data_IF_366898436782
#
_entry.id   IF_366898436782
#
_cell.length_a   1.000
_cell.length_b   1.000
_cell.length_c   1.000
_cell.angle_alpha   90.00
_cell.angle_beta   90.00
_cell.angle_gamma   90.00
#
_symmetry.space_group_name_H-M   'P 1'
#
loop_
_entity.id
_entity.type
_entity.pdbx_description
1 polymer ?
#
# COMPACT_ATOMS: atom_id res chain seq x y z
N UNK A 1 -23.25 16.32 -13.17
CA UNK A 1 -23.81 16.73 -12.78
C UNK A 1 -24.30 16.28 -11.49
N UNK A 2 -23.13 16.96 -10.62
CA UNK A 2 -23.12 16.21 -9.02
C UNK A 2 -23.67 17.38 -7.95
N UNK A 3 -24.75 17.87 -7.50
CA UNK A 3 -25.03 18.62 -6.16
C UNK A 3 -24.97 17.19 -5.25
N UNK A 4 -23.51 17.09 -4.92
CA UNK A 4 -23.20 16.45 -3.37
C UNK A 4 -23.53 17.61 -2.86
N UNK A 5 -24.12 17.68 -1.76
CA UNK A 5 -24.31 18.42 -0.67
C UNK A 5 -22.42 17.82 0.06
N UNK A 6 -21.66 18.96 -0.14
CA UNK A 6 -20.40 18.51 1.06
C UNK A 6 -20.35 18.79 2.59
N UNK A 7 -21.61 19.32 3.18
CA UNK A 7 -21.48 19.99 4.46
C UNK A 7 -22.92 21.33 4.17
N UNK A 8 -23.06 21.43 5.71
CA UNK A 8 -23.91 22.80 5.81
C UNK A 8 -23.61 23.05 6.85
N UNK A 9 -23.00 25.08 7.06
CA UNK A 9 -23.04 25.34 8.01
C UNK A 9 -24.48 26.00 8.06
N UNK A 10 -24.49 26.02 9.64
CA UNK A 10 -25.63 26.45 10.44
C UNK A 10 -25.39 28.03 11.00
N UNK A 11 -25.61 28.88 10.65
CA UNK A 11 -25.62 30.38 11.24
C UNK A 11 -26.26 30.95 12.57
N UNK A 12 -26.36 30.16 13.66
CA UNK A 12 -26.68 31.16 14.47
C UNK A 12 -27.37 32.78 14.40
N UNK A 13 -28.39 33.00 15.52
CA UNK A 13 -28.61 34.72 15.33
C UNK A 13 -27.26 35.15 16.27
N UNK A 14 -26.79 36.53 15.84
CA UNK A 14 -26.03 37.02 17.56
C UNK A 14 -26.68 37.71 18.20
N UNK A 15 -26.85 36.85 19.17
CA UNK A 15 -27.33 37.65 20.34
C UNK A 15 -25.96 38.33 21.27
N UNK A 16 -26.85 40.02 20.99
CA UNK A 16 -26.14 41.12 21.87
C UNK A 16 -26.90 40.83 23.65
N UNK A 17 -25.89 40.71 24.36
CA UNK A 17 -26.11 40.27 25.92
C UNK A 17 -27.25 41.47 26.46
N UNK A 18 -28.38 41.66 26.67
CA UNK A 18 -29.70 42.43 27.27
C UNK A 18 -30.44 43.30 26.14
N UNK A 19 -30.29 43.10 24.77
CA UNK A 19 -31.72 43.07 24.22
C UNK A 19 -32.18 42.42 23.15
N UNK A 20 -33.45 41.71 23.37
CA UNK A 20 -34.10 40.60 22.24
C UNK A 20 -34.79 41.57 21.06
N UNK A 21 -33.39 41.75 20.35
CA UNK A 21 -33.37 41.78 19.20
C UNK A 21 -32.28 41.27 18.16
N UNK A 22 -32.65 39.96 17.14
CA UNK A 22 -31.84 39.42 16.07
C UNK A 22 -31.66 40.82 15.70
N UNK A 23 -30.46 40.83 15.58
CA UNK A 23 -29.47 41.41 14.51
C UNK A 23 -29.48 40.56 13.45
N UNK A 24 -29.86 40.41 12.28
CA UNK A 24 -29.53 39.97 11.19
C UNK A 24 -28.33 40.15 10.32
N UNK A 25 -27.19 39.55 9.85
CA UNK A 25 -26.00 39.60 9.21
C UNK A 25 -26.25 40.43 8.17
N UNK A 26 -25.04 41.19 8.10
CA UNK A 26 -24.78 42.50 6.89
C UNK A 26 -24.62 41.81 5.96
N UNK A 27 -24.98 42.67 4.78
CA UNK A 27 -24.62 42.17 3.55
C UNK A 27 -22.49 41.90 3.40
N UNK A 28 -22.02 42.63 4.28
CA UNK A 28 -20.76 42.14 4.11
C UNK A 28 -20.27 40.75 5.03
N UNK A 29 -21.14 40.65 6.62
CA UNK A 29 -20.52 39.54 6.45
C UNK A 29 -21.45 38.07 5.73
N UNK A 30 -22.18 38.52 4.86
CA UNK A 30 -22.78 37.51 3.67
C UNK A 30 -22.13 37.26 2.86
N UNK A 31 -20.94 38.58 2.47
CA UNK A 31 -20.50 38.23 1.31
C UNK A 31 -18.64 37.28 1.84
N UNK A 32 -18.68 37.70 3.08
CA UNK A 32 -17.43 37.03 3.69
C UNK A 32 -17.82 35.74 4.24
N UNK A 33 -18.61 35.25 4.66
CA UNK A 33 -19.29 33.65 4.73
C UNK A 33 -19.03 33.24 3.52
N UNK A 34 -19.87 34.02 2.34
CA UNK A 34 -19.72 33.32 0.86
C UNK A 34 -18.81 33.16 0.44
N UNK A 35 -17.33 33.56 0.66
CA UNK A 35 -15.92 33.31 0.48
C UNK A 35 -15.63 32.40 0.98
N UNK A 36 -15.55 32.54 2.75
CA UNK A 36 -15.08 31.01 3.21
C UNK A 36 -16.19 29.34 2.37
N UNK A 37 -17.51 30.05 2.16
CA UNK A 37 -18.02 28.52 1.74
C UNK A 37 -16.98 28.27 0.78
N UNK A 38 -17.06 29.28 -0.24
CA UNK A 38 -16.15 28.90 -1.90
C UNK A 38 -15.03 28.43 -2.11
N UNK A 39 -13.81 28.91 -0.38
CA UNK A 39 -12.90 28.53 -0.04
C UNK A 39 -12.69 26.41 0.46
N UNK A 40 -13.68 26.83 1.48
CA UNK A 40 -13.97 25.32 2.35
C UNK A 40 -14.40 24.25 0.85
N UNK A 41 -15.69 25.17 0.01
CA UNK A 41 -16.08 23.90 -0.70
C UNK A 41 -14.86 23.57 -1.91
N UNK A 42 -13.79 24.26 -2.56
CA UNK A 42 -12.62 23.97 -3.77
C UNK A 42 -12.13 22.95 -2.48
N UNK A 43 -11.67 22.92 -0.95
CA UNK A 43 -10.54 22.52 0.12
C UNK A 43 -11.22 20.97 0.21
N UNK A 44 -12.66 20.82 0.42
CA UNK A 44 -13.23 19.48 0.22
C UNK A 44 -13.64 19.39 -0.41
N UNK A 45 -13.42 19.32 -2.01
CA UNK A 45 -13.54 18.51 -3.13
C UNK A 45 -12.03 18.47 -3.69
N UNK A 46 -11.05 19.07 -3.48
CA UNK A 46 -9.85 18.69 -3.58
C UNK A 46 -9.17 17.43 -3.01
N UNK A 47 -9.72 17.79 -1.52
CA UNK A 47 -9.21 16.01 -0.60
C UNK A 47 -10.16 15.19 -1.23
N UNK A 48 -11.60 15.08 -1.43
CA UNK A 48 -11.93 13.91 -1.73
C UNK A 48 -11.34 13.60 -3.13
N UNK A 49 -11.11 14.24 -4.36
CA UNK A 49 -10.16 13.85 -5.33
C UNK A 49 -8.89 13.24 -5.15
N UNK A 50 -7.86 13.95 -4.42
CA UNK A 50 -6.97 12.88 -3.84
C UNK A 50 -7.08 11.94 -3.46
N UNK A 51 -7.94 11.50 -2.28
CA UNK A 51 -8.52 10.35 -1.71
C UNK A 51 -8.71 9.48 -2.84
N UNK A 52 -9.50 10.09 -3.81
CA UNK A 52 -10.05 8.99 -4.55
C UNK A 52 -8.88 8.48 -5.15
N UNK A 53 -8.07 9.50 -5.84
CA UNK A 53 -7.05 9.30 -7.10
C UNK A 53 -5.96 8.18 -5.73
N UNK A 54 -5.73 8.02 -4.91
CA UNK A 54 -5.39 7.51 -3.65
C UNK A 54 -5.88 5.86 -3.45
N UNK A 55 -6.87 5.71 -4.06
CA UNK A 55 -7.66 4.76 -3.67
C UNK A 55 -7.80 3.95 -4.95
N UNK A 56 -7.91 4.73 -5.88
CA UNK A 56 -8.04 4.05 -7.23
C UNK A 56 -6.65 3.49 -7.58
N UNK A 57 -5.41 4.35 -7.09
CA UNK A 57 -4.26 3.40 -7.07
C UNK A 57 -4.47 2.09 -5.79
N UNK A 58 -4.37 1.22 -6.62
CA UNK A 58 -4.12 -0.19 -5.86
C UNK A 58 -2.69 -0.77 -6.17
N UNK A 59 -1.67 -0.17 -6.53
CA UNK A 59 -0.44 -0.69 -7.56
C UNK A 59 0.50 -0.01 -7.37
N UNK A 60 1.99 -0.42 -7.35
CA UNK A 60 3.10 0.57 -7.27
C UNK A 60 3.19 0.26 -8.48
N UNK A 61 3.52 1.67 -8.86
CA UNK A 61 3.62 2.45 -10.46
C UNK A 61 5.00 1.36 -11.21
N UNK A 62 5.51 1.34 -10.47
CA UNK A 62 6.83 0.22 -11.46
C UNK A 62 6.55 -0.98 -11.22
N UNK A 63 6.04 -1.67 -10.32
CA UNK A 63 6.68 -2.83 -10.19
C UNK A 63 4.73 -3.78 -10.75
N UNK A 64 4.08 -3.00 -10.57
CA UNK A 64 2.27 -3.04 -10.61
C UNK A 64 1.63 -4.68 -9.73
N UNK A 65 2.81 -5.11 -8.55
CA UNK A 65 2.16 -5.67 -7.11
C UNK A 65 1.54 -4.45 -6.80
N UNK A 66 0.60 -4.93 -5.51
CA UNK A 66 0.22 -3.90 -4.72
C UNK A 66 0.66 -3.77 -3.79
N UNK A 67 0.37 -2.10 -4.00
CA UNK A 67 1.30 -1.10 -3.26
C UNK A 67 1.26 -1.34 -1.29
N UNK A 68 1.84 -0.65 -0.28
CA UNK A 68 2.06 -1.21 0.43
C UNK A 68 0.66 -1.34 1.39
N UNK A 69 0.03 -0.06 1.25
CA UNK A 69 -1.47 0.29 1.50
C UNK A 69 -2.94 -0.60 1.22
N UNK A 70 -2.80 -1.27 0.43
CA UNK A 70 -3.79 -2.15 -0.15
C UNK A 70 -2.91 -3.59 0.11
N UNK A 71 -1.79 -3.71 0.32
CA UNK A 71 -1.32 -5.26 0.78
C UNK A 71 -2.14 -5.20 2.19
N UNK A 72 -1.30 -4.47 3.12
CA UNK A 72 -1.96 -4.47 4.62
C UNK A 72 -3.39 -4.50 4.91
N UNK A 73 -4.49 -3.77 4.05
CA UNK A 73 -5.78 -4.05 4.04
C UNK A 73 -6.02 -5.33 3.33
N UNK A 74 -5.28 -6.35 2.35
CA UNK A 74 -5.40 -7.57 1.78
C UNK A 74 -4.96 -8.70 3.15
N UNK A 75 -3.99 -7.99 3.80
CA UNK A 75 -3.39 -8.85 5.10
C UNK A 75 -4.91 -8.91 6.52
N UNK A 76 -5.07 -7.74 6.59
CA UNK A 76 -6.21 -7.57 7.70
C UNK A 76 -7.33 -8.48 6.99
N UNK A 77 -7.61 -8.20 5.96
CA UNK A 77 -8.90 -9.54 5.29
C UNK A 77 -8.74 -10.58 5.01
N UNK A 78 -7.55 -11.07 4.84
CA UNK A 78 -7.47 -12.53 4.64
C UNK A 78 -6.68 -13.23 6.26
N UNK A 79 -6.46 -12.61 7.32
CA UNK A 79 -6.55 -12.77 8.81
C UNK A 79 -7.63 -12.78 9.17
N UNK A 80 -8.80 -11.78 9.09
CA UNK A 80 -10.18 -12.30 9.42
C UNK A 80 -10.70 -13.59 8.85
N UNK A 81 -10.63 -13.71 7.66
CA UNK A 81 -11.01 -15.01 7.21
C UNK A 81 -10.87 -16.04 7.54
N UNK A 82 -9.41 -16.29 8.29
CA UNK A 82 -8.23 -17.59 8.13
C UNK A 82 -9.20 -18.06 9.76
N UNK A 83 -10.27 -17.86 10.27
CA UNK A 83 -10.84 -18.53 11.27
C UNK A 83 -10.78 -19.93 11.55
N UNK A 84 -10.71 -20.42 10.28
CA UNK A 84 -10.47 -22.04 10.54
C UNK A 84 -9.51 -22.71 9.34
N UNK A 85 -8.60 -21.92 8.90
CA UNK A 85 -7.63 -22.21 7.96
C UNK A 85 -6.43 -21.34 8.26
N UNK A 86 -5.15 -22.09 7.69
CA UNK A 86 -4.02 -21.05 7.80
C UNK A 86 -3.56 -19.96 6.73
N UNK A 87 -2.35 -19.08 7.51
CA UNK A 87 -2.27 -17.77 6.63
C UNK A 87 -0.57 -18.08 6.89
N UNK A 88 -0.06 -17.70 5.52
CA UNK A 88 1.33 -17.45 5.79
C UNK A 88 1.31 -15.93 5.38
N UNK A 89 2.98 -15.33 5.71
CA UNK A 89 3.05 -14.09 5.30
C UNK A 89 4.31 -14.56 5.17
N UNK A 90 4.88 -13.79 3.99
CA UNK A 90 6.41 -13.93 3.58
C UNK A 90 7.04 -12.60 3.44
N UNK A 91 8.20 -12.20 3.79
CA UNK A 91 8.44 -10.43 3.45
C UNK A 91 10.10 -11.17 2.81
N UNK A 92 10.32 -10.36 1.49
CA UNK A 92 11.37 -10.42 0.99
C UNK A 92 12.12 -9.06 1.17
N UNK A 93 13.42 -9.07 1.17
CA UNK A 93 14.62 -8.13 1.22
C UNK A 93 15.34 -8.27 0.30
N UNK A 94 15.60 -7.34 -0.41
CA UNK A 94 16.68 -7.33 -1.89
C UNK A 94 18.27 -7.11 -1.03
N UNK A 95 19.15 -7.76 -1.06
CA UNK A 95 20.18 -7.92 -0.29
C UNK A 95 21.25 -6.79 -1.01
N UNK A 96 21.94 -5.99 -0.37
CA UNK A 96 22.79 -5.13 -1.13
C UNK A 96 22.22 -3.96 -2.07
N UNK A 97 21.02 -4.17 -1.89
CA UNK A 97 20.30 -3.17 -3.13
C UNK A 97 20.71 -1.69 -3.22
N UNK A 98 21.02 -1.04 -2.24
CA UNK A 98 21.94 -0.05 -2.33
C UNK A 98 23.28 -0.06 -2.76
N UNK A 99 23.83 -0.64 -2.93
CA UNK A 99 25.47 -1.45 -3.72
C UNK A 99 25.28 -1.27 -5.52
N UNK A 100 23.88 -2.42 -5.12
CA UNK A 100 24.02 -2.71 -6.67
C UNK A 100 23.05 -1.31 -7.29
N UNK A 101 22.70 -0.53 -7.13
CA UNK A 101 22.67 1.10 -7.54
C UNK A 101 23.62 1.86 -7.51
N UNK A 102 24.43 1.78 -6.85
CA UNK A 102 25.61 2.42 -6.77
C UNK A 102 26.60 1.92 -8.04
N UNK A 103 26.85 0.73 -8.20
CA UNK A 103 27.36 0.12 -9.29
C UNK A 103 26.86 0.07 -10.40
N UNK A 104 25.61 0.05 -11.20
CA UNK A 104 25.19 0.39 -12.20
C UNK A 104 23.67 1.14 -12.80
N UNK A 105 23.66 2.05 -11.13
CA UNK A 105 22.79 3.07 -11.49
C UNK A 105 21.29 2.51 -11.43
N UNK A 106 20.39 3.95 -10.81
CA UNK A 106 18.85 3.03 -10.41
C UNK A 106 18.41 2.72 -11.41
N UNK A 107 18.55 2.93 -12.74
CA UNK A 107 17.52 2.53 -13.53
C UNK A 107 17.75 0.91 -14.03
N UNK A 108 19.13 0.68 -13.87
CA UNK A 108 19.58 -1.17 -13.54
C UNK A 108 18.38 -1.54 -12.51
N UNK A 109 18.75 -0.60 -11.18
CA UNK A 109 18.13 -1.01 -10.46
C UNK A 109 16.56 -1.23 -10.08
N UNK A 110 15.71 -0.36 -10.91
CA UNK A 110 14.37 -0.34 -11.07
C UNK A 110 13.87 -1.54 -11.87
N UNK A 111 14.50 -2.39 -13.03
CA UNK A 111 14.75 -3.31 -14.32
C UNK A 111 14.93 -4.29 -12.60
N UNK A 112 15.53 -4.54 -12.30
CA UNK A 112 15.54 -5.49 -11.15
C UNK A 112 14.87 -5.92 -10.09
N UNK A 113 14.43 -4.91 -9.66
CA UNK A 113 12.65 -4.70 -8.77
C UNK A 113 11.41 -5.39 -10.45
N UNK A 114 11.49 -4.69 -11.13
CA UNK A 114 10.50 -5.24 -12.00
C UNK A 114 10.77 -6.85 -12.09
N UNK A 115 11.74 -7.06 -12.59
CA UNK A 115 11.80 -8.76 -12.70
C UNK A 115 11.55 -9.57 -11.36
N UNK A 116 12.05 -9.10 -9.74
CA UNK A 116 11.36 -9.64 -9.04
C UNK A 116 10.52 -10.01 -8.73
N UNK A 117 9.51 -8.65 -8.74
CA UNK A 117 8.36 -8.51 -8.70
C UNK A 117 7.73 -9.96 -9.73
N UNK A 118 7.83 -9.91 -10.98
CA UNK A 118 7.86 -10.78 -12.14
C UNK A 118 7.71 -12.10 -11.61
N UNK A 119 8.64 -12.86 -10.83
CA UNK A 119 9.03 -14.04 -10.44
C UNK A 119 8.28 -14.01 -9.14
N UNK A 120 8.20 -13.38 -8.43
CA UNK A 120 7.50 -13.16 -7.42
C UNK A 120 6.02 -13.76 -7.45
N UNK A 121 5.34 -13.01 -8.74
CA UNK A 121 3.95 -12.98 -8.78
C UNK A 121 4.01 -14.62 -9.36
N UNK A 122 4.63 -14.66 -10.37
CA UNK A 122 4.63 -16.10 -11.46
C UNK A 122 4.76 -16.92 -10.62
N UNK A 123 5.42 -17.58 -9.61
CA UNK A 123 5.61 -18.19 -8.88
C UNK A 123 4.23 -18.76 -7.51
N UNK A 124 3.79 -17.31 -7.08
CA UNK A 124 2.95 -17.48 -6.39
C UNK A 124 1.57 -17.33 -6.99
N UNK A 125 1.42 -16.76 -8.50
CA UNK A 125 0.05 -17.05 -9.30
C UNK A 125 -1.08 -16.99 -8.35
N UNK A 126 -2.37 -17.32 -8.48
CA UNK A 126 -3.68 -17.27 -7.64
C UNK A 126 -3.35 -17.41 -6.39
N UNK A 127 -1.99 -18.60 -5.79
CA UNK A 127 -2.69 -18.88 -4.77
C UNK A 127 -2.34 -17.50 -3.71
N UNK A 128 -1.77 -16.48 -3.46
CA UNK A 128 -1.93 -15.80 -2.93
C UNK A 128 -1.76 -14.10 -3.07
N UNK A 129 -1.49 -13.08 -2.43
CA UNK A 129 -1.46 -11.85 -2.38
C UNK A 129 0.41 -11.48 -2.43
N UNK A 130 0.68 -10.65 -3.78
CA UNK A 130 1.76 -9.97 -3.74
C UNK A 130 1.48 -8.62 -3.73
N UNK A 131 2.57 -8.05 -2.90
CA UNK A 131 2.81 -6.24 -2.45
C UNK A 131 4.45 -5.76 -2.65
N UNK A 132 4.18 -4.81 -2.94
CA UNK A 132 5.64 -4.19 -3.08
C UNK A 132 5.23 -3.24 -1.41
N UNK A 133 6.15 -3.90 -0.61
CA UNK A 133 5.99 -3.06 0.55
C UNK A 133 6.52 -2.11 1.42
N UNK A 134 8.06 -1.87 0.65
CA UNK A 134 8.62 -0.67 0.56
C UNK A 134 9.81 -0.86 -0.63
N UNK A 135 10.96 0.53 -0.75
CA UNK A 135 11.79 0.56 -1.95
C UNK A 135 12.38 -0.78 -2.43
N UNK A 136 12.57 -1.92 -1.60
CA UNK A 136 12.93 -2.53 -1.97
C UNK A 136 12.71 -4.13 -1.25
N UNK A 137 10.93 -4.14 -0.77
CA UNK A 137 10.94 -5.40 0.09
C UNK A 137 9.44 -5.76 -0.33
N UNK A 138 9.57 -6.86 -1.02
CA UNK A 138 8.42 -7.80 -1.42
C UNK A 138 7.85 -8.44 -0.16
N UNK A 139 6.30 -8.56 -0.45
CA UNK A 139 5.98 -9.30 0.82
C UNK A 139 4.82 -10.40 -0.13
N UNK A 140 4.23 -11.29 0.39
CA UNK A 140 3.30 -12.03 -0.04
C UNK A 140 2.20 -12.79 1.13
N UNK A 141 1.17 -12.74 0.79
CA UNK A 141 -0.09 -13.27 1.86
C UNK A 141 -0.44 -14.76 1.25
N UNK A 142 -0.11 -15.67 1.91
CA UNK A 142 -0.41 -17.06 1.22
C UNK A 142 -1.44 -17.60 2.09
N UNK A 143 -3.33 -17.06 1.57
CA UNK A 143 -3.79 -18.73 1.92
C UNK A 143 -3.90 -19.96 2.18
N UNK A 144 -4.28 -20.48 3.14
CA UNK A 144 -4.42 -21.68 3.35
C UNK A 144 -2.84 -22.61 2.92
N UNK A 145 -1.43 -21.91 3.90
CA UNK A 145 -0.50 -21.96 3.60
C UNK A 145 0.11 -22.62 4.74
N UNK A 146 0.68 -23.30 5.22
CA UNK A 146 1.52 -23.99 6.51
C UNK A 146 2.68 -23.44 6.03
N UNK A 147 3.72 -23.22 7.06
CA UNK A 147 4.91 -22.70 7.81
C UNK A 147 5.81 -22.99 6.91
N UNK A 148 5.61 -24.55 6.57
CA UNK A 148 6.47 -25.41 5.53
C UNK A 148 6.22 -25.30 4.32
N UNK A 149 4.84 -25.40 3.63
CA UNK A 149 4.78 -25.17 2.19
C UNK A 149 4.96 -23.46 2.14
N UNK A 150 4.98 -22.83 2.80
CA UNK A 150 5.26 -21.08 2.82
C UNK A 150 6.69 -21.12 2.46
N UNK A 151 7.58 -22.01 3.38
CA UNK A 151 8.74 -22.10 3.46
C UNK A 151 9.47 -22.42 1.79
N UNK A 152 8.96 -23.60 1.51
CA UNK A 152 9.14 -24.11 0.23
C UNK A 152 9.41 -23.31 -1.15
N UNK A 153 7.90 -22.60 -0.96
CA UNK A 153 7.34 -21.08 -2.03
C UNK A 153 8.62 -20.35 -1.93
N UNK A 154 9.13 -19.75 -0.33
CA UNK A 154 10.25 -18.76 -0.43
C UNK A 154 11.56 -18.89 -0.73
N UNK A 155 11.64 -20.34 -0.47
CA UNK A 155 13.16 -20.79 -1.10
C UNK A 155 13.01 -21.08 -2.73
N UNK A 156 11.90 -21.89 -3.26
CA UNK A 156 12.12 -21.32 -4.71
C UNK A 156 12.01 -19.83 -6.00
N UNK A 157 11.49 -19.63 -4.78
CA UNK A 157 11.52 -17.97 -5.18
C UNK A 157 12.91 -17.18 -5.47
N UNK A 158 13.22 -17.30 -4.06
CA UNK A 158 14.93 -17.04 -3.87
C UNK A 158 15.82 -17.63 -4.56
N UNK A 159 15.68 -18.89 -5.07
CA UNK A 159 16.44 -19.46 -6.41
C UNK A 159 16.28 -19.15 -7.80
N UNK A 160 14.78 -18.95 -8.41
CA UNK A 160 14.43 -18.04 -9.39
C UNK A 160 15.26 -16.74 -9.23
N UNK A 161 15.24 -16.00 -8.08
CA UNK A 161 15.84 -14.57 -8.02
C UNK A 161 17.05 -14.66 -8.11
N UNK A 162 17.89 -15.37 -7.35
CA UNK A 162 19.59 -15.95 -7.80
C UNK A 162 19.61 -15.96 -8.88
N UNK A 163 19.00 -17.08 -9.55
CA UNK A 163 19.23 -17.38 -11.05
C UNK A 163 18.89 -16.54 -12.33
N UNK A 164 18.38 -15.43 -12.08
CA UNK A 164 18.00 -14.49 -13.21
C UNK A 164 18.92 -13.46 -14.13
N UNK A 165 18.62 -14.14 -14.79
CA UNK A 165 19.19 -12.95 -15.87
C UNK A 165 18.95 -11.65 -16.08
N UNK A 166 19.79 -10.54 -15.78
CA UNK A 166 19.12 -9.74 -15.98
C UNK A 166 20.05 -9.41 -17.38
N UNK A 167 19.42 -8.86 -18.40
CA UNK A 167 19.75 -8.72 -19.26
C UNK A 167 20.49 -7.01 -19.76
N UNK A 168 21.58 -7.49 -19.35
CA UNK A 168 22.97 -6.34 -19.52
C UNK A 168 24.02 -6.65 -19.91
N UNK A 169 24.55 -5.83 -20.73
CA UNK A 169 25.17 -5.88 -21.93
C UNK A 169 27.00 -6.59 -21.06
N UNK A 170 26.43 -6.24 -20.05
CA UNK A 170 28.26 -6.51 -19.19
C UNK A 170 27.94 -7.72 -18.64
N UNK A 171 28.39 -8.78 -19.03
CA UNK A 171 28.68 -9.68 -18.24
C UNK A 171 29.04 -10.52 -16.88
N UNK A 172 29.00 -9.74 -16.27
CA UNK A 172 29.46 -9.10 -14.84
C UNK A 172 28.70 -8.91 -13.57
N UNK A 173 27.53 -8.78 -13.80
CA UNK A 173 26.85 -8.56 -12.85
C UNK A 173 26.81 -9.21 -11.92
N UNK A 174 26.99 -8.75 -10.62
CA UNK A 174 26.74 -9.93 -9.08
C UNK A 174 25.13 -10.45 -9.76
N UNK A 175 25.03 -11.62 -8.88
CA UNK A 175 23.89 -11.83 -9.20
C UNK A 175 23.26 -11.06 -7.79
N UNK A 176 21.55 -10.93 -7.51
CA UNK A 176 21.43 -10.45 -6.73
C UNK A 176 20.71 -11.17 -5.70
N UNK A 177 20.54 -11.55 -4.41
CA UNK A 177 20.05 -12.07 -3.29
C UNK A 177 18.77 -11.82 -2.82
N UNK A 178 17.98 -12.16 -2.03
CA UNK A 178 16.91 -12.00 -1.33
C UNK A 178 16.65 -12.89 0.03
N UNK A 179 16.87 -11.85 1.55
CA UNK A 179 16.71 -12.58 2.37
C UNK A 179 15.44 -12.47 2.63
N UNK A 180 14.50 -13.65 3.64
CA UNK A 180 13.25 -13.88 3.27
C UNK A 180 12.80 -14.19 5.15
N UNK A 181 12.00 -13.47 5.44
CA UNK A 181 11.09 -13.85 6.85
C UNK A 181 9.91 -14.42 6.65
N UNK A 182 9.36 -15.25 6.95
CA UNK A 182 8.34 -16.34 6.72
C UNK A 182 8.10 -15.95 8.62
N UNK A 183 6.65 -15.94 8.63
CA UNK A 183 5.80 -16.41 9.73
C UNK A 183 4.29 -16.65 9.18
N UNK A 184 3.43 -18.05 9.52
CA UNK A 184 2.46 -18.63 9.73
C UNK A 184 1.71 -18.42 11.10
N UNK A 185 0.20 -18.01 10.52
CA UNK A 185 -0.90 -17.93 11.45
C UNK A 185 -1.87 -18.99 11.04
N UNK A 186 -2.12 -19.88 12.44
CA UNK A 186 -3.06 -21.01 12.76
C UNK A 186 -4.40 -20.91 13.33
N UNK A 187 -5.57 -20.73 13.07
CA UNK A 187 -6.89 -20.19 14.13
C UNK A 187 -6.99 -21.53 14.74
N UNK A 188 -7.18 -21.65 15.84
CA UNK A 188 -7.51 -20.89 16.68
C UNK A 188 -6.23 -20.17 17.54
N UNK A 189 -5.64 -20.14 17.31
CA UNK A 189 -4.29 -19.49 18.20
C UNK A 189 -3.62 -18.41 17.93
N UNK A 190 -3.81 -17.29 19.25
CA UNK A 190 -3.75 -15.69 18.83
C UNK A 190 -2.04 -15.77 19.13
N UNK A 191 -0.96 -16.15 18.75
CA UNK A 191 0.64 -16.36 18.78
C UNK A 191 0.89 -16.29 17.11
N UNK A 192 1.64 -15.45 16.63
CA UNK A 192 2.18 -15.73 15.57
C UNK A 192 3.48 -15.93 15.70
N UNK A 193 4.09 -17.31 15.30
CA UNK A 193 5.17 -17.23 15.36
C UNK A 193 6.04 -17.38 14.42
N UNK A 194 7.00 -16.31 14.72
CA UNK A 194 7.95 -15.85 14.08
C UNK A 194 9.02 -16.60 13.98
N UNK A 195 9.19 -17.45 13.08
CA UNK A 195 10.53 -17.88 13.02
C UNK A 195 12.01 -17.53 12.28
N UNK A 196 12.77 -17.25 12.66
CA UNK A 196 13.93 -16.03 11.53
C UNK A 196 14.89 -17.04 10.95
#
# INVERSE_FOLDING_TARGET
>A
DGNDLAGLVLLGGREKRGKMRTQGYSEEDIIFLNSIESVSSIAVKNSRLYEKAYEEARTDELTGLLNRKYFCQTLEENYEKCRRTSLALVIFNVDDFKLYNQLYGNHEGDKALVHIARIIQGTVGDNGYCGRYSGKEFAVILPDYDIYSAQNLAENISRQIQNMNLDCTDTYLKPLTVSCGICAAHCPVKNIIVEG
#
